data_IF_795520702912
#
_entry.id   IF_795520702912
#
_cell.length_a   1.000
_cell.length_b   1.000
_cell.length_c   1.000
_cell.angle_alpha   90.00
_cell.angle_beta   90.00
_cell.angle_gamma   90.00
#
_symmetry.space_group_name_H-M   'P 1'
#
loop_
_entity.id
_entity.type
_entity.pdbx_description
1 polymer ?
#
# COMPACT_ATOMS: atom_id res chain seq x y z
N UNK A 1 -18.39 -9.87 4.97
CA UNK A 1 -17.59 -11.08 4.66
C UNK A 1 -17.35 -11.54 3.33
N UNK A 2 -16.51 -12.62 3.22
CA UNK A 2 -16.96 -13.34 2.56
C UNK A 2 -18.14 -13.35 1.16
N UNK A 3 -18.89 -14.25 1.97
CA UNK A 3 -19.86 -14.82 1.66
C UNK A 3 -21.10 -13.23 1.71
N UNK A 4 -20.89 -12.69 1.94
CA UNK A 4 -21.26 -11.39 1.55
C UNK A 4 -21.57 -10.67 -0.05
N UNK A 5 -20.26 -11.24 -0.59
CA UNK A 5 -19.22 -10.94 -1.72
C UNK A 5 -20.21 -12.11 -2.85
N UNK A 6 -20.91 -13.13 -2.20
CA UNK A 6 -21.52 -14.15 -3.45
C UNK A 6 -22.73 -14.00 -3.23
N UNK A 7 -23.51 -12.96 -2.91
CA UNK A 7 -24.80 -12.24 -3.28
C UNK A 7 -24.79 -11.89 -4.43
N UNK A 8 -25.63 -11.39 -5.09
CA UNK A 8 -26.48 -10.91 -6.70
C UNK A 8 -25.57 -9.35 -6.60
N UNK A 9 -25.22 -8.86 -7.89
CA UNK A 9 -24.43 -7.65 -7.71
C UNK A 9 -25.15 -6.49 -7.22
N UNK A 10 -26.40 -6.36 -7.19
CA UNK A 10 -26.86 -5.52 -6.78
C UNK A 10 -27.40 -5.22 -5.59
N UNK A 11 -27.11 -6.94 -4.63
CA UNK A 11 -27.10 -7.00 -2.67
C UNK A 11 -25.93 -6.79 -2.06
N UNK A 12 -25.07 -7.58 -2.96
CA UNK A 12 -23.58 -7.62 -2.46
C UNK A 12 -22.76 -6.12 -2.26
N UNK A 13 -22.48 -6.07 -0.51
CA UNK A 13 -21.98 -4.47 -0.27
C UNK A 13 -21.03 -4.10 -1.37
N UNK A 14 -20.96 -3.00 -1.46
CA UNK A 14 -19.58 -2.38 -2.11
C UNK A 14 -18.29 -2.09 -1.08
N UNK A 15 -17.22 -2.05 -1.94
CA UNK A 15 -15.67 -1.58 -1.43
C UNK A 15 -15.49 -3.28 -0.83
N UNK A 16 -13.93 -3.32 -0.64
CA UNK A 16 -12.97 -4.05 -0.31
C UNK A 16 -11.72 -2.99 0.58
N UNK A 17 -10.56 -3.65 1.33
CA UNK A 17 -9.64 -3.21 2.13
C UNK A 17 -8.89 -3.16 0.67
N UNK A 18 -8.05 -2.55 0.68
CA UNK A 18 -6.79 -2.78 -0.66
C UNK A 18 -5.21 -1.83 -0.14
N UNK A 19 -5.49 -0.71 0.39
CA UNK A 19 -4.26 0.13 0.53
C UNK A 19 -2.93 -0.30 0.89
N UNK A 20 -3.37 -1.37 1.95
CA UNK A 20 -1.92 -2.01 2.46
C UNK A 20 -1.48 -2.92 1.82
N UNK A 21 -2.06 -3.91 0.73
CA UNK A 21 -1.81 -5.03 -0.13
C UNK A 21 -1.22 -4.22 -1.13
N UNK A 22 -1.29 -2.88 -1.61
CA UNK A 22 -1.35 -2.29 -3.20
C UNK A 22 0.04 -2.46 -3.60
N UNK A 23 1.08 -2.27 -2.86
CA UNK A 23 2.23 -2.25 -3.52
C UNK A 23 2.56 -3.87 -3.63
N UNK A 24 2.78 -4.61 -2.80
CA UNK A 24 2.83 -5.95 -2.79
C UNK A 24 2.06 -6.31 -4.19
N UNK A 25 0.85 -5.91 -4.27
CA UNK A 25 -0.04 -7.12 -5.48
C UNK A 25 0.48 -6.15 -7.05
N UNK A 26 0.92 -5.08 -6.89
CA UNK A 26 1.88 -4.23 -7.79
C UNK A 26 2.95 -4.72 -8.37
N UNK A 27 3.69 -5.17 -7.45
CA UNK A 27 4.98 -5.83 -7.21
C UNK A 27 4.65 -7.32 -7.88
N UNK A 28 3.48 -7.65 -7.01
CA UNK A 28 3.19 -9.43 -7.91
C UNK A 28 2.88 -9.62 -9.49
N UNK A 29 1.83 -8.41 -9.80
CA UNK A 29 1.58 -8.74 -10.82
C UNK A 29 1.87 -7.86 -11.84
N UNK A 30 2.37 -6.75 -11.72
CA UNK A 30 2.98 -5.94 -12.35
C UNK A 30 4.44 -6.40 -13.29
N UNK A 31 4.63 -6.63 -14.76
CA UNK A 31 5.74 -6.41 -14.99
C UNK A 31 6.28 -4.95 -16.18
N UNK A 32 6.77 -4.77 -14.34
CA UNK A 32 7.29 -2.77 -14.42
C UNK A 32 8.49 -2.89 -13.99
N UNK A 33 9.29 -2.09 -14.46
CA UNK A 33 10.64 -1.53 -13.71
C UNK A 33 9.88 -0.56 -12.80
N UNK A 34 11.06 -1.03 -11.50
CA UNK A 34 10.44 -0.23 -10.12
C UNK A 34 10.30 1.02 -10.41
N UNK A 35 11.36 1.97 -10.82
CA UNK A 35 10.95 3.04 -10.98
C UNK A 35 9.58 3.63 -11.45
N UNK A 36 9.03 2.93 -12.59
CA UNK A 36 7.98 2.79 -13.00
C UNK A 36 6.63 2.80 -12.15
N UNK A 37 7.30 1.78 -11.40
CA UNK A 37 5.84 1.08 -10.66
C UNK A 37 5.29 2.00 -9.57
N UNK A 38 6.88 3.06 -9.17
CA UNK A 38 6.75 3.59 -7.65
C UNK A 38 6.41 5.09 -8.34
N UNK A 39 6.27 5.14 -9.76
CA UNK A 39 5.74 6.60 -9.86
C UNK A 39 4.18 6.34 -9.92
N UNK A 40 4.00 5.42 -11.21
CA UNK A 40 2.18 5.40 -11.03
C UNK A 40 1.60 4.95 -9.45
N UNK A 41 2.39 4.73 -8.71
CA UNK A 41 1.86 4.51 -6.46
C UNK A 41 1.96 6.07 -6.26
N UNK A 42 2.82 6.59 -6.47
CA UNK A 42 3.36 7.93 -5.61
C UNK A 42 3.29 9.21 -6.36
N UNK A 43 4.40 8.84 -7.42
CA UNK A 43 4.68 10.53 -7.86
C UNK A 43 3.56 10.69 -8.85
N UNK A 44 2.91 10.18 -9.51
CA UNK A 44 2.04 10.18 -10.96
C UNK A 44 0.94 10.45 -9.96
N UNK A 45 0.10 9.65 -8.83
CA UNK A 45 -0.81 10.26 -8.31
C UNK A 45 -0.80 11.38 -7.09
N UNK A 46 0.25 11.71 -6.73
CA UNK A 46 0.24 12.83 -5.92
C UNK A 46 0.32 14.61 -6.98
N UNK A 47 0.73 14.45 -8.62
CA UNK A 47 0.68 15.53 -9.22
C UNK A 47 -1.00 15.33 -9.57
N UNK A 48 -1.48 14.41 -9.77
CA UNK A 48 -3.10 14.05 -9.95
C UNK A 48 -3.79 14.71 -8.51
N UNK A 49 -3.52 14.69 -7.51
CA UNK A 49 -4.27 15.25 -6.27
C UNK A 49 -3.68 16.79 -6.26
N UNK A 50 -2.82 17.05 -6.93
CA UNK A 50 -2.48 19.13 -6.13
C UNK A 50 -2.00 18.56 -5.15
N UNK A 51 -0.84 17.62 -4.90
CA UNK A 51 -0.24 17.36 -3.32
C UNK A 51 1.41 17.63 -3.63
N UNK A 52 2.09 17.46 -5.07
CA UNK A 52 3.44 16.68 -5.13
C UNK A 52 4.05 18.45 -4.51
N UNK A 53 3.88 18.83 -4.10
CA UNK A 53 4.65 20.23 -3.61
C UNK A 53 5.25 19.55 -2.03
N UNK A 54 4.59 18.52 -1.27
CA UNK A 54 5.04 17.89 -0.04
C UNK A 54 4.96 16.58 -0.14
N UNK A 55 4.27 16.23 -1.15
CA UNK A 55 4.18 14.65 -1.46
C UNK A 55 5.08 14.43 -2.54
N UNK A 56 5.37 12.83 -2.82
CA UNK A 56 5.64 12.15 -4.32
C UNK A 56 7.08 13.39 -4.62
N UNK A 57 7.94 13.80 -3.90
CA UNK A 57 8.86 14.43 -3.94
C UNK A 57 10.30 12.88 -4.00
N UNK A 58 11.51 13.77 -4.35
CA UNK A 58 13.04 13.54 -4.39
C UNK A 58 13.14 12.90 -3.55
N UNK A 59 14.36 12.04 -3.05
CA UNK A 59 14.97 12.29 -1.48
C UNK A 59 16.03 12.79 -2.40
N UNK A 60 15.94 14.51 -1.16
CA UNK A 60 17.15 15.07 -1.56
C UNK A 60 17.16 16.09 0.25
N UNK A 61 18.16 16.85 0.21
CA UNK A 61 18.32 17.54 0.90
C UNK A 61 17.22 18.88 1.05
N UNK A 62 17.18 19.48 2.15
CA UNK A 62 16.13 20.42 2.21
C UNK A 62 14.67 20.00 1.75
N UNK A 63 14.30 18.79 1.37
CA UNK A 63 12.84 18.20 0.50
C UNK A 63 11.94 17.78 2.53
N UNK A 64 11.03 17.84 2.54
CA UNK A 64 10.04 17.02 3.50
C UNK A 64 10.53 15.35 3.50
N UNK A 65 10.65 15.19 4.96
CA UNK A 65 10.63 14.06 5.57
C UNK A 65 9.62 13.19 5.11
N UNK A 66 9.37 12.95 4.50
CA UNK A 66 8.02 12.11 4.21
C UNK A 66 8.50 11.03 2.82
N UNK A 67 9.00 9.71 3.88
CA UNK A 67 9.48 8.95 3.03
C UNK A 67 9.54 7.56 3.28
N UNK A 68 9.41 6.63 2.05
CA UNK A 68 8.77 4.86 2.81
C UNK A 68 10.12 4.60 1.98
N UNK A 69 10.60 3.30 2.80
CA UNK A 69 11.07 2.22 2.42
C UNK A 69 10.51 1.01 2.54
N UNK A 70 10.91 0.39 1.50
CA UNK A 70 10.66 -1.09 0.44
C UNK A 70 11.34 -1.89 0.61
N UNK A 71 11.15 -3.32 0.68
CA UNK A 71 11.56 -4.52 0.36
C UNK A 71 11.05 -5.00 -0.74
N UNK A 72 11.54 -4.68 -1.81
CA UNK A 72 10.72 -5.42 -3.22
C UNK A 72 10.98 -7.10 -3.03
N UNK A 73 11.56 -7.82 -2.80
CA UNK A 73 12.00 -9.17 -2.79
C UNK A 73 11.78 -9.94 -1.84
N UNK A 74 10.97 -9.06 -0.61
CA UNK A 74 10.20 -9.65 0.53
C UNK A 74 8.46 -10.42 0.26
N UNK A 75 9.16 -11.93 0.86
CA UNK A 75 7.46 -12.66 0.00
C UNK A 75 6.93 -12.45 1.52
N UNK A 76 5.45 -12.28 1.83
CA UNK A 76 4.22 -12.53 2.65
C UNK A 76 3.06 -12.54 2.23
N UNK A 77 2.41 -13.60 3.13
CA UNK A 77 0.81 -13.98 3.06
C UNK A 77 -0.22 -12.79 3.33
N UNK A 78 -1.39 -12.26 2.63
CA UNK A 78 -2.07 -11.59 3.07
C UNK A 78 -2.96 -12.13 4.34
N UNK A 79 -2.73 -11.71 4.91
CA UNK A 79 -3.50 -11.64 6.70
C UNK A 79 -4.75 -10.62 7.09
N UNK A 80 -5.90 -10.57 6.55
CA UNK A 80 -6.52 -9.33 6.84
C UNK A 80 -6.53 -9.20 8.73
N UNK A 81 -6.25 -10.33 9.43
CA UNK A 81 -6.66 -10.32 10.97
C UNK A 81 -5.14 -9.45 11.37
N UNK A 82 -4.14 -9.42 10.32
CA UNK A 82 -2.72 -8.86 10.94
C UNK A 82 -2.88 -7.51 10.35
N UNK A 83 -3.93 -6.88 9.56
CA UNK A 83 -3.47 -5.27 8.83
C UNK A 83 -4.29 -4.22 10.36
N UNK A 84 -3.61 -3.43 9.91
CA UNK A 84 -3.76 -1.89 10.55
C UNK A 84 -5.00 -1.70 10.47
N UNK A 85 -6.09 -1.67 9.85
CA UNK A 85 -7.44 -1.39 8.87
C UNK A 85 -8.13 -2.50 9.93
N UNK A 86 -9.43 -1.73 10.24
CA UNK A 86 -10.70 -2.22 10.97
C UNK A 86 -11.30 -3.07 10.51
N UNK A 87 -11.51 -3.17 8.99
CA UNK A 87 -11.82 -3.98 8.08
C UNK A 87 -11.16 -4.77 7.86
N UNK A 88 -12.14 -6.62 7.53
CA UNK A 88 -11.47 -7.62 7.19
C UNK A 88 -11.85 -7.85 6.27
N UNK A 89 -12.79 -7.47 5.25
CA UNK A 89 -12.67 -7.72 3.99
C UNK A 89 -11.64 -7.44 2.69
N UNK A 90 -10.56 -8.03 2.87
CA UNK A 90 -9.73 -8.58 1.80
C UNK A 90 -9.91 -9.76 0.62
N UNK A 91 -10.09 -9.22 -0.48
CA UNK A 91 -9.95 -10.73 -1.60
C UNK A 91 -8.96 -11.25 -1.83
N UNK A 92 -7.62 -10.61 -1.13
CA UNK A 92 -6.37 -11.51 -0.98
C UNK A 92 -6.08 -12.33 -0.21
N UNK A 93 -7.08 -12.26 1.05
CA UNK A 93 -6.78 -13.47 2.13
C UNK A 93 -6.08 -14.85 1.75
N UNK A 94 -5.31 -15.08 2.44
CA UNK A 94 -4.18 -16.37 2.33
C UNK A 94 -3.39 -16.24 0.52
N UNK A 95 -3.36 -15.34 0.12
CA UNK A 95 -2.73 -14.82 -1.05
C UNK A 95 -0.83 -14.60 -0.92
N UNK A 96 0.20 -15.29 -1.44
CA UNK A 96 1.40 -14.96 -0.89
C UNK A 96 1.59 -13.67 -2.25
N UNK A 97 2.64 -12.97 -1.61
CA UNK A 97 2.55 -11.79 -2.75
C UNK A 97 4.34 -11.20 -2.36
N UNK A 98 4.97 -10.78 -3.26
CA UNK A 98 6.04 -10.06 -3.06
C UNK A 98 6.12 -8.61 -2.91
N UNK A 99 6.45 -8.19 -2.26
CA UNK A 99 7.40 -6.64 -1.59
C UNK A 99 6.62 -6.03 -0.31
N UNK A 100 7.39 -5.24 0.39
CA UNK A 100 6.83 -5.23 1.53
C UNK A 100 7.08 -3.66 1.97
N UNK A 101 6.43 -2.70 2.62
CA UNK A 101 6.78 -1.59 3.27
C UNK A 101 7.57 -2.35 4.38
N UNK A 102 8.92 -1.62 5.00
CA UNK A 102 9.13 -1.56 5.91
C UNK A 102 9.31 -0.66 7.21
N UNK A 103 9.31 0.93 6.64
CA UNK A 103 9.14 1.52 6.97
C UNK A 103 8.17 3.02 6.34
N UNK A 104 7.90 3.82 7.12
CA UNK A 104 6.95 5.41 6.58
C UNK A 104 7.54 6.10 7.75
N UNK A 105 7.74 7.10 7.48
CA UNK A 105 8.11 8.42 7.87
C UNK A 105 7.13 9.61 7.24
N UNK A 106 6.67 10.29 7.83
CA UNK A 106 5.52 11.37 7.52
C UNK A 106 6.09 12.37 8.54
N UNK A 107 6.10 13.57 7.67
CA UNK A 107 6.79 15.10 8.46
C UNK A 107 7.81 14.71 9.29
N UNK A 108 8.42 13.87 9.34
CA UNK A 108 9.97 13.46 9.86
C UNK A 108 9.27 12.09 11.18
N UNK A 109 7.98 11.96 11.16
CA UNK A 109 7.78 11.31 12.65
C UNK A 109 7.46 9.38 11.87
N UNK A 110 8.19 8.76 12.68
CA UNK A 110 7.76 6.77 11.90
C UNK A 110 6.42 6.71 12.70
N UNK A 111 5.91 6.57 11.37
CA UNK A 111 4.41 6.09 11.30
C UNK A 111 4.56 4.28 11.05
N UNK A 112 5.31 3.81 10.52
CA UNK A 112 5.77 2.13 9.99
C UNK A 112 6.87 1.73 10.38
N UNK A 113 7.30 1.09 11.73
CA UNK A 113 8.53 0.62 11.89
C UNK A 113 8.66 -0.87 12.18
N UNK A 114 9.16 -1.32 11.09
CA UNK A 114 9.30 -3.26 10.85
C UNK A 114 8.16 -3.97 10.12
N UNK A 115 7.30 -2.97 9.09
CA UNK A 115 6.33 -3.11 8.62
C UNK A 115 4.91 -3.47 9.31
N UNK A 116 4.98 -2.76 11.29
CA UNK A 116 4.06 -2.93 11.88
C UNK A 116 3.82 -0.78 11.72
N UNK A 117 2.38 -0.53 11.68
CA UNK A 117 1.88 0.60 11.99
C UNK A 117 1.68 1.00 13.70
N UNK A 118 2.55 2.27 13.56
CA UNK A 118 2.57 2.94 14.90
C UNK A 118 1.27 3.45 15.44
N UNK A 119 0.88 3.19 16.28
CA UNK A 119 -0.35 3.79 16.60
C UNK A 119 -0.10 5.00 17.79
#
# INVERSE_FOLDING_TARGET
>A
TPESKELPFDQAPPGMIGLETALALALTELDLPLPQLLAALSWNPAKVAGIDDVHGRPVAEGEPANLCVIDPDATWTVRADAMASRSRNSPYEGREVRGRVRHTVLAGEPVVIDAEAQR
#
